data_IF_824989507181
#
_entry.id   IF_824989507181
#
_cell.length_a   1.000
_cell.length_b   1.000
_cell.length_c   1.000
_cell.angle_alpha   90.00
_cell.angle_beta   90.00
_cell.angle_gamma   90.00
#
_symmetry.space_group_name_H-M   'P 1'
#
loop_
_entity.id
_entity.type
_entity.pdbx_description
1 polymer ?
#
# COMPACT_ATOMS: atom_id res chain seq x y z
N UNK A 1 -16.91 21.87 -3.91
CA UNK A 1 -15.73 20.62 -4.38
C UNK A 1 -15.56 20.10 -5.46
N UNK A 2 -16.57 19.60 -6.10
CA UNK A 2 -16.09 18.83 -7.39
C UNK A 2 -16.10 20.09 -8.55
N UNK A 3 -15.82 21.76 -7.81
CA UNK A 3 -15.62 22.83 -8.53
C UNK A 3 -14.00 23.61 -9.07
N UNK A 4 -13.49 23.30 -7.86
CA UNK A 4 -12.09 23.00 -7.50
C UNK A 4 -10.88 23.36 -8.63
N UNK A 5 -10.72 22.12 -8.76
CA UNK A 5 -9.86 21.37 -10.03
C UNK A 5 -10.55 21.88 -10.97
N UNK A 6 -11.97 22.04 -11.14
CA UNK A 6 -11.83 22.72 -12.49
C UNK A 6 -11.93 23.95 -12.64
N UNK A 7 -11.96 24.51 -11.50
CA UNK A 7 -11.40 25.82 -11.69
C UNK A 7 -10.09 25.94 -11.91
N UNK A 8 -8.84 25.54 -11.37
CA UNK A 8 -7.82 25.30 -11.49
C UNK A 8 -7.42 25.42 -12.76
N UNK A 9 -7.98 24.16 -13.40
CA UNK A 9 -7.69 23.70 -15.15
C UNK A 9 -8.10 25.00 -15.86
N UNK A 10 -9.24 25.60 -15.47
CA UNK A 10 -9.45 27.01 -16.65
C UNK A 10 -9.04 27.74 -16.38
N UNK A 11 -8.49 27.93 -14.84
CA UNK A 11 -7.88 29.45 -14.75
C UNK A 11 -6.07 28.83 -15.37
N UNK A 12 -5.76 27.86 -15.19
CA UNK A 12 -4.15 27.24 -16.33
C UNK A 12 -4.23 27.27 -17.67
N UNK A 13 -5.29 27.06 -18.21
CA UNK A 13 -5.92 27.11 -19.65
C UNK A 13 -5.87 28.72 -20.33
N UNK A 14 -6.27 29.50 -19.29
CA UNK A 14 -6.43 30.69 -19.85
C UNK A 14 -5.08 31.72 -19.64
N UNK A 15 -4.40 31.10 -18.56
CA UNK A 15 -2.66 31.34 -18.28
C UNK A 15 -1.89 31.29 -19.61
N UNK A 16 -2.20 30.24 -20.01
CA UNK A 16 -1.58 29.28 -21.12
C UNK A 16 -1.92 29.67 -22.70
N UNK A 17 -2.92 30.83 -22.35
CA UNK A 17 -3.57 30.90 -23.92
C UNK A 17 -4.94 30.12 -24.58
N UNK A 18 -4.68 28.77 -24.14
CA UNK A 18 -5.21 27.96 -24.60
C UNK A 18 -7.27 28.00 -24.72
N UNK A 19 -7.68 27.11 -25.91
CA UNK A 19 -8.70 27.11 -26.15
C UNK A 19 -9.44 25.90 -25.49
N UNK A 20 -10.48 25.51 -24.98
CA UNK A 20 -11.08 24.24 -24.48
C UNK A 20 -10.77 23.38 -25.68
N UNK A 21 -10.41 23.15 -27.03
CA UNK A 21 -10.39 22.42 -27.94
C UNK A 21 -9.26 21.86 -28.05
N UNK A 22 -7.74 22.65 -27.97
CA UNK A 22 -6.12 22.98 -27.93
C UNK A 22 -6.11 22.13 -26.43
N UNK A 23 -6.50 22.37 -25.41
CA UNK A 23 -6.60 21.11 -24.19
C UNK A 23 -7.00 19.93 -23.86
N UNK A 24 -8.44 19.37 -25.16
CA UNK A 24 -8.71 18.77 -25.40
C UNK A 24 -7.83 17.71 -25.89
N UNK A 25 -7.50 18.34 -26.68
CA UNK A 25 -6.76 17.10 -27.69
C UNK A 25 -5.04 17.15 -26.96
N UNK A 26 -4.55 18.12 -26.19
CA UNK A 26 -3.27 17.58 -25.87
C UNK A 26 -3.39 16.84 -24.57
N UNK A 27 -4.52 16.73 -23.94
CA UNK A 27 -4.89 15.96 -23.39
C UNK A 27 -5.35 14.32 -23.79
N UNK A 28 -5.59 14.20 -24.99
CA UNK A 28 -5.97 13.29 -25.74
C UNK A 28 -7.74 12.86 -25.50
N UNK A 29 -8.74 14.02 -25.35
CA UNK A 29 -10.02 13.74 -25.40
C UNK A 29 -10.54 14.28 -27.14
N UNK A 30 -11.30 13.66 -27.31
CA UNK A 30 -12.07 13.67 -28.42
C UNK A 30 -13.13 14.42 -28.70
N UNK A 31 -13.27 15.38 -27.39
CA UNK A 31 -14.34 16.68 -27.68
C UNK A 31 -14.16 17.79 -26.45
N UNK A 32 -13.90 18.65 -26.95
CA UNK A 32 -14.02 20.09 -25.94
C UNK A 32 -15.09 19.94 -24.92
N UNK A 33 -15.83 19.25 -24.92
CA UNK A 33 -17.29 19.15 -24.58
C UNK A 33 -17.07 18.86 -22.79
N UNK A 34 -15.68 17.61 -23.37
CA UNK A 34 -15.14 16.80 -21.65
C UNK A 34 -14.64 17.98 -20.77
N UNK A 35 -13.91 19.04 -21.08
CA UNK A 35 -12.81 20.05 -21.17
C UNK A 35 -13.75 20.86 -20.24
N UNK A 36 -15.46 21.24 -20.91
CA UNK A 36 -16.18 22.25 -20.49
C UNK A 36 -16.57 21.74 -19.01
N UNK A 37 -16.95 20.07 -19.32
CA UNK A 37 -17.76 19.47 -18.10
C UNK A 37 -16.45 19.50 -17.24
N UNK A 38 -15.25 19.62 -17.45
CA UNK A 38 -14.48 19.45 -16.08
C UNK A 38 -14.14 20.82 -15.43
N UNK A 39 -14.19 21.59 -16.09
CA UNK A 39 -13.95 23.55 -15.66
C UNK A 39 -15.21 24.25 -15.15
N UNK A 40 -17.07 23.15 -15.38
CA UNK A 40 -18.03 23.49 -14.79
C UNK A 40 -18.13 22.87 -13.51
N UNK A 41 -17.06 21.59 -13.22
CA UNK A 41 -17.25 20.28 -11.97
C UNK A 41 -18.34 19.64 -12.43
N UNK A 42 -18.66 19.51 -13.22
CA UNK A 42 -19.83 18.37 -14.06
C UNK A 42 -19.13 17.04 -14.46
N UNK A 43 -17.78 17.24 -14.75
CA UNK A 43 -17.44 15.55 -14.47
C UNK A 43 -16.01 16.02 -13.87
N UNK A 44 -15.20 14.79 -13.68
CA UNK A 44 -14.26 14.50 -12.96
C UNK A 44 -13.13 13.92 -14.46
N UNK A 45 -11.32 14.33 -13.78
CA UNK A 45 -10.52 14.33 -14.73
C UNK A 45 -10.03 12.79 -14.02
N UNK A 46 -10.03 12.01 -15.21
CA UNK A 46 -9.04 11.09 -14.84
C UNK A 46 -7.46 11.26 -14.21
N UNK A 47 -7.33 10.49 -13.50
CA UNK A 47 -6.39 10.20 -12.92
C UNK A 47 -4.89 10.52 -14.19
N UNK A 48 -4.97 9.46 -14.91
CA UNK A 48 -4.00 9.42 -15.84
C UNK A 48 -4.00 11.19 -17.05
N UNK A 49 -4.59 11.55 -17.17
CA UNK A 49 -4.83 12.89 -17.47
C UNK A 49 -4.80 13.90 -17.23
N UNK A 50 -4.92 14.13 -15.42
CA UNK A 50 -4.51 15.00 -14.43
C UNK A 50 -2.50 14.81 -14.76
N UNK A 51 -1.80 13.37 -14.80
CA UNK A 51 -0.85 13.51 -14.61
C UNK A 51 -0.09 13.73 -16.29
N UNK A 52 -1.16 13.75 -17.10
CA UNK A 52 -0.73 14.16 -18.89
C UNK A 52 -0.44 15.38 -18.50
N UNK A 53 -1.44 16.15 -17.81
CA UNK A 53 -1.40 17.53 -17.77
C UNK A 53 -0.24 18.40 -17.13
N UNK A 54 -0.40 17.46 -16.16
CA UNK A 54 1.49 17.99 -14.86
C UNK A 54 2.56 17.77 -15.62
N UNK A 55 3.01 16.96 -16.49
CA UNK A 55 3.83 16.63 -17.22
C UNK A 55 3.78 17.50 -18.58
N UNK A 56 2.56 17.29 -19.32
CA UNK A 56 2.68 18.43 -21.00
C UNK A 56 3.22 19.93 -20.60
N UNK A 57 2.86 20.59 -19.32
CA UNK A 57 2.98 22.37 -19.02
C UNK A 57 4.02 22.04 -17.71
N UNK A 58 4.83 21.16 -17.39
CA UNK A 58 6.08 20.95 -16.19
C UNK A 58 5.43 21.82 -15.36
N UNK A 59 4.41 21.46 -14.60
CA UNK A 59 3.10 22.04 -13.21
C UNK A 59 4.35 20.83 -12.12
N UNK A 60 4.55 21.66 -11.08
CA UNK A 60 4.55 21.07 -9.85
C UNK A 60 3.25 20.55 -9.25
N UNK A 61 3.47 19.27 -9.15
CA UNK A 61 2.11 18.75 -8.62
C UNK A 61 1.64 18.80 -7.01
N UNK A 62 2.62 19.43 -6.28
CA UNK A 62 2.14 20.10 -5.09
C UNK A 62 2.29 21.23 -4.76
N UNK A 63 2.26 21.92 -6.07
CA UNK A 63 1.74 23.22 -6.24
C UNK A 63 0.41 23.15 -6.82
N UNK A 64 0.24 22.76 -7.59
CA UNK A 64 -0.76 22.49 -8.39
C UNK A 64 -2.21 21.64 -7.77
N UNK A 65 -2.03 20.58 -6.77
CA UNK A 65 -2.83 20.55 -6.39
C UNK A 65 -2.71 20.53 -4.47
N UNK A 66 -2.13 21.54 -4.35
CA UNK A 66 -2.14 22.02 -3.13
C UNK A 66 -2.41 21.90 -1.65
N UNK A 67 -1.67 21.71 -1.03
CA UNK A 67 -2.53 21.07 0.47
C UNK A 67 -3.60 22.16 1.42
N UNK A 68 -3.78 23.43 0.76
CA UNK A 68 -4.43 24.74 1.86
C UNK A 68 -5.79 24.51 0.93
N UNK A 69 -5.85 24.31 -0.17
CA UNK A 69 -7.46 23.89 -0.71
C UNK A 69 -7.97 22.37 -0.55
N UNK A 70 -7.19 21.35 -0.04
CA UNK A 70 -7.93 19.92 0.16
C UNK A 70 -7.90 20.40 1.94
N UNK A 71 -7.84 21.52 2.80
CA UNK A 71 -8.31 21.91 3.86
C UNK A 71 -9.95 21.40 3.92
N UNK A 72 -10.20 20.04 3.69
CA UNK A 72 -11.99 19.50 3.95
C UNK A 72 -11.68 19.61 5.56
N UNK A 73 -12.40 20.82 5.75
CA UNK A 73 -13.47 21.33 7.18
C UNK A 73 -13.19 19.92 8.19
N UNK A 74 -12.62 20.03 9.01
CA UNK A 74 -12.84 18.39 9.81
C UNK A 74 -14.28 18.21 10.11
N UNK A 75 -14.80 18.95 10.27
CA UNK A 75 -16.53 18.99 10.06
C UNK A 75 -17.66 17.96 9.14
N UNK A 76 -16.74 18.39 7.97
CA UNK A 76 -16.73 17.46 6.62
C UNK A 76 -16.40 16.39 6.38
N UNK A 77 -15.03 16.14 6.82
CA UNK A 77 -14.79 14.50 7.10
C UNK A 77 -15.61 13.96 8.16
N UNK A 78 -16.41 14.59 9.43
CA UNK A 78 -17.42 13.41 10.10
C UNK A 78 -18.61 13.30 9.70
N UNK A 79 -18.97 14.19 8.18
CA UNK A 79 -20.09 14.05 7.90
C UNK A 79 -19.84 13.02 6.66
N UNK A 80 -18.80 12.48 6.08
CA UNK A 80 -18.55 11.63 5.09
C UNK A 80 -18.66 10.04 5.50
N UNK A 81 -18.65 9.72 7.05
CA UNK A 81 -18.81 9.00 7.64
C UNK A 81 -17.42 7.73 7.09
N UNK A 82 -16.19 8.54 6.95
CA UNK A 82 -15.12 7.37 6.97
C UNK A 82 -15.26 6.52 7.83
N UNK A 83 -15.18 5.08 7.47
CA UNK A 83 -14.32 4.13 8.30
C UNK A 83 -13.56 4.55 9.37
N UNK A 84 -13.92 4.31 10.97
CA UNK A 84 -13.25 4.38 11.91
C UNK A 84 -12.12 3.25 11.86
N UNK A 85 -10.78 4.01 11.42
CA UNK A 85 -9.63 2.55 11.14
C UNK A 85 -9.09 2.10 12.62
N UNK A 86 -10.16 2.49 14.03
CA UNK A 86 -10.12 1.56 15.26
C UNK A 86 -11.01 1.06 14.99
N UNK A 87 -12.10 0.17 14.84
CA UNK A 87 -12.70 0.02 14.66
C UNK A 87 -12.75 -1.55 13.94
N UNK A 88 -12.63 -2.46 15.14
CA UNK A 88 -12.29 -4.65 14.22
C UNK A 88 -13.25 -4.46 13.35
N UNK A 89 -14.20 -4.23 13.28
CA UNK A 89 -15.44 -5.09 12.49
C UNK A 89 -15.54 -4.34 11.43
N UNK A 90 -15.00 -3.83 10.12
CA UNK A 90 -15.08 -2.55 9.37
C UNK A 90 -16.47 -2.53 8.68
N UNK A 91 -17.04 -4.28 8.15
CA UNK A 91 -17.98 -4.55 7.36
C UNK A 91 -19.64 -3.65 7.83
N UNK A 92 -20.32 -2.66 6.98
CA UNK A 92 -21.33 -2.37 6.74
C UNK A 92 -22.20 -3.65 7.08
N UNK A 93 -22.30 -4.47 6.85
CA UNK A 93 -22.74 -5.85 6.63
C UNK A 93 -22.94 -6.75 8.14
N UNK A 94 -22.25 -5.83 9.17
CA UNK A 94 -21.96 -6.60 10.82
C UNK A 94 -21.39 -7.84 10.15
N UNK A 95 -20.39 -8.55 9.42
CA UNK A 95 -19.92 -9.56 9.21
C UNK A 95 -18.82 -9.61 9.86
N UNK A 96 -18.37 -10.49 10.58
CA UNK A 96 -17.20 -10.26 11.28
C UNK A 96 -15.59 -11.37 11.09
N UNK A 97 -15.96 -11.55 9.74
CA UNK A 97 -14.74 -12.17 8.92
C UNK A 97 -13.95 -11.83 8.56
N UNK A 98 -14.03 -10.36 8.53
CA UNK A 98 -13.18 -9.16 8.37
C UNK A 98 -13.19 -8.35 9.51
N UNK A 99 -11.62 -8.12 9.89
CA UNK A 99 -10.85 -7.93 10.68
C UNK A 99 -10.15 -6.03 10.43
N UNK A 100 -10.33 -4.89 10.96
CA UNK A 100 -9.04 -4.08 10.62
C UNK A 100 -8.18 -4.38 11.59
N UNK A 101 -6.77 -4.46 11.16
CA UNK A 101 -5.55 -5.04 11.76
C UNK A 101 -4.82 -4.26 13.20
N UNK A 102 -4.20 -3.25 12.54
CA UNK A 102 -4.29 -2.26 13.94
C UNK A 102 -4.68 -2.10 15.29
N UNK A 103 -6.24 -2.09 15.53
CA UNK A 103 -6.71 -2.49 16.58
C UNK A 103 -6.85 -3.82 17.47
N UNK A 104 -6.11 -4.76 16.79
CA UNK A 104 -6.31 -6.40 17.38
C UNK A 104 -5.20 -6.61 17.73
N UNK A 105 -3.85 -5.74 17.70
CA UNK A 105 -2.93 -6.00 17.84
C UNK A 105 -2.42 -5.82 19.28
N UNK A 106 -1.60 -6.84 19.61
CA UNK A 106 -1.17 -6.61 21.18
C UNK A 106 0.51 -7.07 21.49
N UNK A 107 1.68 -7.27 20.25
CA UNK A 107 2.52 -7.90 20.10
C UNK A 107 3.34 -6.12 19.81
N UNK A 108 4.06 -5.86 20.22
CA UNK A 108 4.46 -4.55 20.21
C UNK A 108 5.98 -4.77 18.87
N UNK A 109 6.23 -5.67 18.64
CA UNK A 109 6.81 -6.14 17.55
C UNK A 109 5.89 -6.17 16.28
N UNK A 110 4.73 -5.88 16.14
CA UNK A 110 4.03 -5.95 14.93
C UNK A 110 3.21 -4.88 14.71
N UNK A 111 4.05 -3.43 13.75
CA UNK A 111 3.39 -2.45 13.46
C UNK A 111 2.67 -2.27 12.34
N UNK A 112 1.16 -1.89 12.70
CA UNK A 112 0.25 -1.73 11.06
C UNK A 112 -0.37 -0.88 11.16
N UNK A 113 -0.16 -0.30 10.01
CA UNK A 113 -0.72 1.21 8.97
C UNK A 113 -2.40 0.79 9.20
N UNK A 114 -3.02 2.44 9.16
CA UNK A 114 -4.62 2.54 8.81
C UNK A 114 -5.34 1.74 8.14
N UNK A 115 -6.50 1.45 8.73
CA UNK A 115 -7.33 0.64 7.29
C UNK A 115 -6.93 -0.55 7.07
N UNK A 116 -5.61 -1.05 7.05
CA UNK A 116 -5.08 -2.53 6.69
C UNK A 116 -5.80 -3.56 7.85
N UNK A 117 -6.52 -4.17 6.71
CA UNK A 117 -7.43 -5.06 6.75
C UNK A 117 -6.97 -6.52 6.40
N UNK A 118 -7.28 -7.15 7.57
CA UNK A 118 -7.66 -9.12 7.49
C UNK A 118 -8.45 -10.01 7.27
N UNK A 119 -8.87 -11.32 6.16
CA UNK A 119 -9.73 -11.91 5.93
C UNK A 119 -10.18 -13.19 7.15
N UNK A 120 -10.13 -12.91 8.33
CA UNK A 120 -10.35 -13.48 9.42
C UNK A 120 -10.45 -12.82 10.76
N UNK A 121 -10.68 -13.62 11.77
CA UNK A 121 -10.54 -13.25 13.20
C UNK A 121 -9.21 -12.66 13.74
N UNK A 122 -8.24 -13.05 14.16
CA UNK A 122 -6.67 -13.54 14.45
C UNK A 122 -5.89 -13.26 13.84
N UNK A 123 -5.13 -11.93 13.72
CA UNK A 123 -4.07 -11.45 12.48
C UNK A 123 -3.17 -12.06 13.20
N UNK A 124 -2.84 -12.11 14.49
CA UNK A 124 -1.34 -12.05 14.88
C UNK A 124 -1.01 -13.48 15.15
N UNK A 125 -2.28 -14.81 14.87
CA UNK A 125 -2.06 -16.29 13.97
C UNK A 125 -1.03 -16.28 13.06
N UNK A 126 -1.29 -15.34 12.40
CA UNK A 126 -0.38 -15.65 10.45
C UNK A 126 0.91 -15.05 11.08
N UNK A 127 1.52 -14.95 12.11
CA UNK A 127 2.83 -14.16 12.33
C UNK A 127 3.50 -15.41 13.29
N UNK A 128 4.21 -16.42 12.35
CA UNK A 128 4.83 -17.67 12.71
C UNK A 128 6.58 -17.10 12.55
N UNK A 129 6.82 -17.93 14.10
CA UNK A 129 8.06 -17.89 14.29
C UNK A 129 8.74 -16.44 14.76
N UNK A 130 8.12 -15.89 15.77
CA UNK A 130 8.27 -14.38 16.25
C UNK A 130 8.81 -14.36 17.24
N UNK A 131 9.60 -14.93 17.85
CA UNK A 131 10.20 -14.17 19.22
C UNK A 131 10.81 -12.95 19.47
N UNK A 132 10.42 -12.66 20.43
CA UNK A 132 10.99 -11.92 21.31
C UNK A 132 12.47 -11.75 21.36
N UNK A 133 13.03 -12.45 21.67
CA UNK A 133 14.59 -12.42 21.58
C UNK A 133 15.11 -11.93 21.05
N UNK A 134 14.70 -12.37 19.36
CA UNK A 134 15.21 -12.00 18.33
C UNK A 134 15.28 -10.67 17.69
N UNK A 135 13.79 -10.00 18.18
CA UNK A 135 13.69 -8.25 18.25
C UNK A 135 12.95 -8.02 17.00
N UNK A 136 13.28 -9.19 15.70
CA UNK A 136 12.62 -8.45 14.34
C UNK A 136 11.13 -8.25 14.49
N UNK A 137 10.65 -7.17 13.29
CA UNK A 137 9.38 -6.51 12.97
C UNK A 137 9.16 -6.35 12.14
N UNK A 138 7.08 -6.89 12.25
CA UNK A 138 6.65 -7.24 11.05
C UNK A 138 5.75 -5.73 10.74
N UNK A 139 6.22 -4.87 9.70
CA UNK A 139 5.59 -3.44 9.55
C UNK A 139 4.96 -3.67 8.27
N UNK A 140 3.64 -2.99 8.38
CA UNK A 140 2.57 -2.80 7.53
C UNK A 140 2.17 -1.76 7.94
N UNK A 141 1.96 -1.74 6.23
CA UNK A 141 1.43 -0.07 5.60
C UNK A 141 -0.32 0.39 5.90
N UNK A 142 -0.23 1.31 5.82
CA UNK A 142 -2.01 1.47 5.51
C UNK A 142 -2.46 0.99 3.97
N UNK A 143 -3.89 1.03 4.40
CA UNK A 143 -4.35 0.36 2.99
C UNK A 143 -4.36 -0.94 2.59
N UNK A 144 -3.61 -2.19 2.85
CA UNK A 144 -3.63 -3.13 3.16
C UNK A 144 -4.49 -4.33 2.59
N UNK A 145 -4.60 -5.31 2.03
CA UNK A 145 -5.65 -6.21 1.75
C UNK A 145 -5.09 -7.14 2.17
N UNK A 146 -5.44 -8.15 3.17
CA UNK A 146 -4.52 -9.08 3.79
C UNK A 146 -5.52 -10.45 3.39
N UNK A 147 -5.86 -11.60 2.72
CA UNK A 147 -6.34 -12.72 2.68
C UNK A 147 -6.02 -13.61 3.54
N UNK A 148 -7.32 -14.40 3.75
CA UNK A 148 -7.23 -15.50 4.62
C UNK A 148 -5.95 -16.35 4.29
N UNK A 149 -5.58 -17.19 5.82
CA UNK A 149 -4.48 -17.88 5.93
C UNK A 149 -2.99 -17.71 5.09
N UNK A 150 -2.93 -16.01 5.17
CA UNK A 150 -1.62 -15.63 4.64
C UNK A 150 -0.75 -15.80 5.86
N UNK A 151 0.69 -16.09 5.65
CA UNK A 151 0.88 -16.66 6.53
C UNK A 151 2.74 -15.76 6.72
N UNK A 152 3.39 -14.66 7.74
CA UNK A 152 4.16 -13.99 7.94
C UNK A 152 5.36 -14.60 8.53
N UNK A 153 6.12 -15.38 8.03
CA UNK A 153 7.21 -16.15 8.63
C UNK A 153 8.21 -15.00 8.78
N UNK A 154 9.10 -15.61 10.39
CA UNK A 154 9.83 -14.36 10.67
C UNK A 154 11.16 -15.28 11.06
N UNK A 155 11.72 -14.30 11.60
CA UNK A 155 13.33 -15.05 11.71
C UNK A 155 13.71 -16.13 12.56
N UNK A 156 12.93 -16.69 13.51
CA UNK A 156 13.06 -17.56 14.20
C UNK A 156 12.39 -18.72 13.61
N UNK A 157 12.25 -19.08 12.18
CA UNK A 157 12.41 -20.17 11.36
C UNK A 157 13.52 -20.14 10.71
N UNK A 158 14.57 -19.48 11.07
CA UNK A 158 15.94 -19.80 10.07
C UNK A 158 17.07 -21.08 10.89
N UNK A 159 17.43 -21.49 10.28
CA UNK A 159 18.24 -22.21 10.95
C UNK A 159 19.74 -21.86 10.52
N UNK A 160 21.05 -22.38 10.84
CA UNK A 160 22.47 -21.78 10.58
C UNK A 160 22.48 -22.75 9.60
N UNK A 161 22.90 -22.68 8.17
CA UNK A 161 23.45 -23.39 6.85
C UNK A 161 24.77 -23.06 7.16
N UNK A 162 25.51 -22.55 7.68
CA UNK A 162 26.50 -22.42 7.50
C UNK A 162 27.46 -23.37 8.60
N UNK A 163 26.94 -24.36 9.56
CA UNK A 163 27.13 -25.42 10.10
C UNK A 163 27.50 -26.68 9.80
N UNK A 164 28.09 -27.30 10.34
CA UNK A 164 28.32 -28.71 9.92
C UNK A 164 27.08 -29.15 10.49
N UNK A 165 25.85 -29.39 10.93
CA UNK A 165 24.43 -29.52 11.03
C UNK A 165 23.90 -28.57 11.39
N UNK A 166 22.82 -28.61 10.35
CA UNK A 166 21.64 -27.49 10.71
C UNK A 166 20.29 -27.73 11.90
N UNK A 167 21.08 -28.61 12.53
CA UNK A 167 19.86 -29.24 13.45
C UNK A 167 20.47 -28.35 14.88
N UNK A 168 19.44 -27.70 15.56
CA UNK A 168 19.51 -26.53 16.40
C UNK A 168 19.74 -27.57 17.88
N UNK A 169 21.04 -28.16 18.69
CA UNK A 169 21.29 -28.97 19.45
C UNK A 169 21.27 -28.10 20.89
N UNK A 170 21.02 -26.78 20.55
CA UNK A 170 21.08 -25.94 21.73
C UNK A 170 20.04 -25.87 21.86
N UNK A 171 18.70 -26.20 21.29
CA UNK A 171 17.52 -25.86 21.95
C UNK A 171 16.74 -27.14 22.63
N UNK A 172 17.40 -27.97 22.55
CA UNK A 172 16.82 -29.32 23.30
C UNK A 172 17.80 -29.74 24.32
N UNK A 173 16.89 -30.36 25.16
CA UNK A 173 17.34 -30.90 26.46
C UNK A 173 18.30 -31.91 25.95
N UNK A 174 19.32 -32.23 27.29
CA UNK A 174 20.56 -33.51 27.02
C UNK A 174 21.48 -33.72 25.82
N UNK A 175 21.55 -31.86 25.29
CA UNK A 175 22.77 -31.46 24.71
C UNK A 175 23.47 -29.89 25.32
N UNK A 176 24.71 -30.88 25.82
CA UNK A 176 25.46 -29.67 26.34
C UNK A 176 26.11 -29.01 25.86
N UNK A 177 25.27 -27.72 24.86
CA UNK A 177 25.64 -26.82 23.77
C UNK A 177 25.39 -25.80 24.67
N UNK A 178 26.43 -24.79 24.49
CA UNK A 178 25.89 -23.21 25.10
C UNK A 178 24.83 -22.46 23.91
N UNK A 179 23.69 -21.63 23.84
CA UNK A 179 23.29 -21.03 22.89
C UNK A 179 23.99 -19.81 22.56
N UNK A 180 23.68 -20.01 20.92
CA UNK A 180 24.33 -19.20 20.10
C UNK A 180 24.45 -17.78 20.21
N UNK A 181 25.14 -16.64 20.17
CA UNK A 181 24.82 -15.25 20.37
C UNK A 181 23.67 -15.37 19.29
N UNK A 182 23.06 -13.84 19.95
CA UNK A 182 22.12 -13.40 18.62
C UNK A 182 22.78 -13.09 17.02
N UNK A 183 23.84 -12.61 17.12
CA UNK A 183 24.48 -12.31 15.77
C UNK A 183 24.97 -13.43 15.04
N UNK A 184 25.10 -14.74 15.74
CA UNK A 184 25.34 -15.93 14.71
C UNK A 184 24.14 -16.87 14.30
N UNK A 185 23.04 -16.27 14.64
CA UNK A 185 21.50 -16.38 13.88
C UNK A 185 21.73 -15.77 12.22
N UNK A 186 20.63 -16.49 11.92
CA UNK A 186 20.86 -15.86 10.35
C UNK A 186 19.65 -15.02 10.19
N UNK A 187 19.41 -13.82 11.00
CA UNK A 187 18.35 -13.18 10.92
C UNK A 187 18.75 -11.92 9.51
N UNK A 188 17.87 -12.01 9.18
CA UNK A 188 17.25 -11.06 7.38
C UNK A 188 16.80 -9.72 8.11
N UNK A 189 16.60 -9.60 9.34
CA UNK A 189 16.07 -8.00 9.93
C UNK A 189 14.80 -8.25 9.49
N UNK A 190 13.89 -6.92 9.00
CA UNK A 190 12.60 -6.78 9.72
C UNK A 190 11.87 -7.08 8.46
N UNK A 191 10.53 -8.04 8.53
CA UNK A 191 9.71 -8.20 7.00
C UNK A 191 8.65 -6.42 6.95
N UNK A 192 9.20 -6.43 6.23
CA UNK A 192 8.48 -4.69 5.60
C UNK A 192 7.13 -5.00 4.82
N UNK A 193 6.12 -4.53 4.46
CA UNK A 193 5.20 -4.73 3.61
C UNK A 193 4.91 -2.74 3.52
N UNK A 194 4.67 -2.69 2.48
CA UNK A 194 4.20 -0.92 1.79
C UNK A 194 3.05 -1.11 2.02
N UNK A 195 2.53 0.33 1.56
CA UNK A 195 1.16 0.88 1.26
C UNK A 195 0.44 0.18 0.29
N UNK A 196 -0.93 0.25 0.70
CA UNK A 196 -1.77 -0.46 -0.37
C UNK A 196 -1.66 -2.01 -1.32
N UNK A 197 -1.23 -2.46 -0.72
CA UNK A 197 -0.01 -4.11 -0.93
C UNK A 197 -1.61 -5.01 -0.77
N UNK A 198 -1.84 -5.44 -1.79
CA UNK A 198 -2.97 -6.73 -1.26
C UNK A 198 -2.31 -8.16 -1.70
N UNK A 199 -2.37 -8.67 -0.86
CA UNK A 199 -1.92 -10.32 -0.28
C UNK A 199 -3.46 -11.23 -0.74
N UNK A 200 -2.69 -12.18 -1.31
CA UNK A 200 -4.40 -13.15 -1.90
C UNK A 200 -4.01 -14.10 -0.33
N UNK A 201 -5.20 -14.67 -0.83
CA UNK A 201 -4.92 -15.93 0.42
C UNK A 201 -4.21 -17.09 0.28
N UNK A 202 -3.26 -17.74 1.20
CA UNK A 202 -2.53 -18.62 1.33
C UNK A 202 -1.54 -18.20 0.77
N UNK A 203 -1.10 -16.99 1.23
CA UNK A 203 0.88 -16.63 0.55
C UNK A 203 1.39 -16.60 1.61
N UNK A 204 2.70 -17.34 1.92
CA UNK A 204 3.87 -17.15 2.62
C UNK A 204 4.31 -15.86 2.44
N UNK A 205 4.89 -14.97 3.09
CA UNK A 205 5.99 -14.42 3.23
C UNK A 205 7.15 -14.61 4.11
N UNK A 206 8.52 -14.90 3.18
CA UNK A 206 9.49 -15.32 4.33
C UNK A 206 10.49 -14.24 4.42
N UNK A 207 11.09 -14.46 5.90
CA UNK A 207 12.02 -13.60 6.78
C UNK A 207 12.55 -12.46 5.88
N UNK A 208 12.66 -10.97 6.47
CA UNK A 208 13.52 -10.25 6.44
C UNK A 208 12.92 -10.01 4.65
N UNK A 209 11.82 -10.20 4.21
CA UNK A 209 11.76 -9.73 2.49
C UNK A 209 11.27 -8.27 2.81
N UNK A 210 11.01 -7.44 1.97
CA UNK A 210 10.72 -5.92 1.62
C UNK A 210 9.24 -5.75 0.24
N UNK A 211 8.17 -5.80 0.80
CA UNK A 211 7.13 -5.55 -0.54
C UNK A 211 7.04 -4.06 -0.22
N UNK A 212 6.99 -3.32 -1.61
CA UNK A 212 6.88 -2.39 -1.99
C UNK A 212 5.64 -1.72 -1.96
N UNK A 213 5.24 -0.73 -2.17
CA UNK A 213 3.78 0.19 -2.31
C UNK A 213 2.86 -0.60 -3.49
N UNK A 214 1.84 -0.34 -3.06
CA UNK A 214 0.66 -1.14 -4.19
C UNK A 214 0.78 -2.25 -5.36
N UNK A 215 1.74 -3.28 -4.62
CA UNK A 215 2.34 -4.77 -4.85
C UNK A 215 0.72 -5.50 -4.86
N UNK A 216 0.95 -6.66 -5.65
CA UNK A 216 -0.50 -7.44 -5.91
C UNK A 216 0.33 -8.93 -5.72
N UNK A 217 -0.34 -9.49 -4.43
CA UNK A 217 0.30 -11.22 -4.90
C UNK A 217 -0.37 -11.71 -4.85
N UNK A 218 -0.68 -13.21 -6.10
CA UNK A 218 -1.59 -13.82 -6.14
C UNK A 218 -1.69 -14.96 -5.09
N UNK A 219 -2.52 -15.65 -5.03
CA UNK A 219 -2.92 -16.28 -3.89
C UNK A 219 -2.34 -17.62 -4.22
N UNK A 220 -1.89 -18.28 -2.94
CA UNK A 220 -0.54 -19.67 -2.65
C UNK A 220 0.65 -19.16 -3.01
N UNK A 221 1.07 -18.09 -3.22
CA UNK A 221 2.36 -17.41 -3.23
C UNK A 221 3.28 -17.45 -2.32
N UNK A 222 4.43 -18.32 -2.55
CA UNK A 222 6.04 -17.81 -1.45
C UNK A 222 6.55 -16.86 -1.61
N UNK A 223 6.65 -15.83 -1.10
CA UNK A 223 7.70 -14.64 -1.43
C UNK A 223 8.96 -15.08 -0.31
N UNK A 224 9.94 -15.18 -1.30
CA UNK A 224 11.58 -15.49 -0.74
C UNK A 224 12.14 -14.20 -1.03
N UNK A 225 12.03 -13.40 -1.64
CA UNK A 225 12.83 -11.90 -2.09
C UNK A 225 11.74 -10.32 -2.55
N UNK A 226 12.13 -9.21 -2.14
CA UNK A 226 12.05 -8.16 -2.19
C UNK A 226 11.50 -8.47 -3.59
N UNK A 227 10.20 -7.47 -3.63
CA UNK A 227 9.46 -6.94 -4.42
C UNK A 227 8.86 -5.47 -4.79
N UNK A 228 9.83 -5.15 -5.89
CA UNK A 228 9.30 -3.68 -6.32
C UNK A 228 7.91 -3.43 -6.42
N UNK A 229 7.68 -1.74 -5.85
CA UNK A 229 6.46 -0.99 -5.89
C UNK A 229 5.89 -1.35 -7.23
N UNK A 230 4.21 -1.56 -6.61
CA UNK A 230 3.27 -1.58 -8.08
C UNK A 230 3.67 -3.01 -9.21
N UNK A 231 4.25 -3.75 -8.12
CA UNK A 231 4.34 -4.84 -9.17
C UNK A 231 3.18 -5.92 -8.87
N UNK A 232 2.61 -6.99 -9.90
CA UNK A 232 2.01 -7.75 -9.98
C UNK A 232 2.56 -8.95 -9.74
N UNK A 233 2.86 -10.05 -8.12
CA UNK A 233 3.70 -11.11 -8.43
C UNK A 233 2.56 -12.76 -8.36
N UNK A 234 3.55 -13.51 -8.13
CA UNK A 234 2.62 -14.76 -8.01
C UNK A 234 3.60 -16.64 -8.09
N UNK A 235 3.28 -17.21 -7.87
CA UNK A 235 3.57 -18.91 -7.83
C UNK A 235 4.63 -18.75 -6.60
N UNK A 236 5.61 -20.37 -6.59
CA UNK A 236 6.10 -20.37 -5.98
C UNK A 236 7.49 -21.15 -6.48
N UNK A 237 8.90 -20.32 -6.24
CA UNK A 237 8.73 -18.87 -5.61
C UNK A 237 7.74 -17.97 -6.08
N UNK A 238 7.28 -16.64 -5.52
CA UNK A 238 7.09 -15.84 -6.17
C UNK A 238 8.00 -14.68 -7.42
N UNK A 239 7.54 -14.85 -8.67
CA UNK A 239 8.00 -14.08 -9.91
C UNK A 239 7.15 -12.98 -10.03
N UNK A 240 8.01 -11.94 -10.74
CA UNK A 240 7.10 -10.95 -11.55
C UNK A 240 6.15 -11.22 -12.77
N UNK A 241 4.62 -11.20 -12.47
CA UNK A 241 4.27 -11.29 -13.83
C UNK A 241 4.28 -10.49 -14.51
N UNK A 242 3.93 -8.88 -13.96
CA UNK A 242 4.04 -7.46 -14.66
C UNK A 242 3.91 -6.67 -13.68
N UNK A 243 4.06 -5.74 -14.09
CA UNK A 243 3.92 -4.27 -13.53
C UNK A 243 2.47 -3.42 -13.72
N UNK A 244 1.57 -2.80 -12.16
CA UNK A 244 0.61 -2.32 -12.41
C UNK A 244 0.62 -1.32 -13.84
N UNK A 245 1.55 -0.35 -13.83
CA UNK A 245 1.86 0.68 -13.98
C UNK A 245 2.79 0.58 -15.11
N UNK A 246 3.20 1.86 -15.93
CA UNK A 246 4.67 2.07 -16.72
C UNK A 246 5.56 3.13 -15.51
N UNK A 247 6.81 3.14 -16.01
CA UNK A 247 8.08 3.43 -14.67
C UNK A 247 7.70 5.00 -14.26
N UNK A 248 7.65 5.45 -15.35
CA UNK A 248 6.79 6.92 -14.98
C UNK A 248 5.96 7.08 -14.34
N UNK A 249 4.69 6.50 -14.21
CA UNK A 249 3.96 6.27 -13.38
C UNK A 249 3.84 6.22 -12.36
N UNK A 250 4.84 4.99 -12.28
CA UNK A 250 4.99 4.27 -10.55
C UNK A 250 6.17 5.22 -9.77
N UNK A 251 6.80 5.85 -10.69
CA UNK A 251 7.81 7.28 -9.95
C UNK A 251 7.00 8.00 -9.80
N UNK A 252 5.98 8.87 -9.92
CA UNK A 252 5.01 9.75 -9.73
C UNK A 252 3.88 9.55 -8.71
N UNK A 253 3.65 8.19 -8.40
CA UNK A 253 2.62 7.55 -7.53
C UNK A 253 3.45 7.61 -6.49
N UNK A 254 5.40 7.48 -6.31
CA UNK A 254 6.01 7.14 -5.17
C UNK A 254 5.97 8.59 -4.61
N UNK A 255 6.27 9.54 -5.87
CA UNK A 255 6.67 11.10 -5.36
C UNK A 255 5.04 11.30 -4.51
N UNK A 256 3.95 11.22 -5.21
CA UNK A 256 2.60 11.70 -4.58
C UNK A 256 2.51 11.29 -3.19
N UNK A 257 2.76 9.54 -3.21
CA UNK A 257 3.05 9.23 -1.76
C UNK A 257 2.73 9.84 -0.54
N UNK A 258 4.19 10.76 -0.38
CA UNK A 258 3.90 11.86 0.36
C UNK A 258 2.65 12.78 0.79
N UNK A 259 2.36 13.15 0.01
CA UNK A 259 1.51 13.82 -0.20
C UNK A 259 -0.48 13.56 -0.13
N UNK A 260 -0.54 12.36 -0.83
CA UNK A 260 -1.75 11.22 -0.68
C UNK A 260 -1.78 10.67 0.53
N UNK A 261 -0.84 10.04 1.27
CA UNK A 261 -0.86 9.18 2.31
C UNK A 261 -1.17 10.29 3.97
N UNK A 262 -0.84 11.34 3.43
CA UNK A 262 -0.98 12.03 4.49
C UNK A 262 -2.73 12.70 4.81
N UNK A 263 -3.15 13.04 3.76
CA UNK A 263 -4.74 13.09 3.48
C UNK A 263 -5.20 12.19 4.54
N UNK A 264 -5.94 12.60 5.65
CA UNK A 264 -6.69 11.47 6.33
C UNK A 264 -8.04 11.38 5.86
N UNK A 265 -8.29 12.05 4.21
CA UNK A 265 -9.49 11.90 3.10
C UNK A 265 -8.98 11.74 1.59
N UNK A 266 -8.47 10.32 1.30
CA UNK A 266 -8.43 10.15 -0.06
C UNK A 266 -9.86 9.62 -0.45
N UNK A 267 -10.71 10.49 -1.39
CA UNK A 267 -11.61 9.79 -1.99
C UNK A 267 -10.91 9.01 -3.05
N UNK A 268 -10.63 7.86 -2.93
CA UNK A 268 -10.52 7.27 -3.91
C UNK A 268 -11.19 7.10 -5.15
N UNK A 269 -10.83 7.80 -6.13
CA UNK A 269 -11.12 7.44 -7.70
C UNK A 269 -11.07 6.33 -8.35
N UNK A 270 -12.49 5.57 -8.28
CA UNK A 270 -12.43 4.21 -9.50
C UNK A 270 -12.34 4.83 -11.06
N UNK A 271 -11.11 4.60 -11.88
CA UNK A 271 -11.36 5.05 -12.89
C UNK A 271 -12.17 3.88 -13.56
N UNK A 272 -13.38 4.24 -14.09
CA UNK A 272 -13.80 3.30 -15.24
C UNK A 272 -13.53 3.42 -16.07
N UNK A 273 -12.77 2.78 -17.19
CA UNK A 273 -12.92 2.09 -18.29
C UNK A 273 -13.75 2.79 -19.22
#
# INVERSE_FOLDING_TARGET
>A
MKNELGIKIKNLRKELGLSQQQLAESLGYTHKSMINKIELGKSEMSYEKIIKLLKEYNLNASEFLNEEEININKNEIDRLRLSDSNMVYPLKSGIKSVVHIKPTIKNKNIIVGEYSYYSGSNFESCVTHHYDFIGDKLIIGKFCQIGANVEFMMNGANHQMNAVSTYPFYVFNGWEQENPLISDLPIKGDTIIGNDVWIGENVIVMPGVKIGDGVIIGKSSVVTKDIPPYSIVGGNPARIIKKRFNDEMIELLLKLKTTLFFLDSVKFFWVKD
#
